data_IF_836571936772
#
_entry.id   IF_836571936772
#
_cell.length_a   1.000
_cell.length_b   1.000
_cell.length_c   1.000
_cell.angle_alpha   90.00
_cell.angle_beta   90.00
_cell.angle_gamma   90.00
#
_symmetry.space_group_name_H-M   'P 1'
#
loop_
_entity.id
_entity.type
_entity.pdbx_description
1 polymer ?
#
# COMPACT_ATOMS: atom_id res chain seq x y z
N UNK A 1 -20.06 -6.99 -19.52
CA UNK A 1 -18.76 -7.46 -18.58
C UNK A 1 -18.39 -6.10 -17.49
N UNK A 2 -18.20 -6.94 -16.59
CA UNK A 2 -17.41 -5.87 -15.34
C UNK A 2 -15.94 -5.36 -16.09
N UNK A 3 -15.20 -4.04 -16.09
CA UNK A 3 -13.94 -3.97 -16.61
C UNK A 3 -13.38 -2.67 -15.19
N UNK A 4 -12.16 -2.92 -15.40
CA UNK A 4 -11.28 -1.92 -14.67
C UNK A 4 -11.48 -0.85 -15.33
N UNK A 5 -11.83 0.06 -14.41
CA UNK A 5 -11.62 1.44 -15.16
C UNK A 5 -10.49 2.57 -14.18
N UNK A 6 -9.93 2.38 -13.60
CA UNK A 6 -8.58 2.76 -12.72
C UNK A 6 -7.78 1.79 -12.07
N UNK A 7 -6.43 1.81 -12.48
CA UNK A 7 -5.66 1.70 -11.77
C UNK A 7 -4.86 2.74 -10.94
N UNK A 8 -4.51 2.07 -9.53
CA UNK A 8 -4.06 3.34 -8.55
C UNK A 8 -2.60 2.97 -7.98
N UNK A 9 -1.85 3.60 -7.92
CA UNK A 9 -0.62 2.77 -6.51
C UNK A 9 -0.33 4.01 -5.55
N UNK A 10 -0.18 4.08 -4.31
CA UNK A 10 -0.02 5.19 -3.42
C UNK A 10 0.46 4.83 -2.02
N UNK A 11 1.71 5.16 -2.02
CA UNK A 11 2.66 4.79 -0.80
C UNK A 11 1.39 5.36 0.44
N UNK A 12 1.25 4.59 1.72
CA UNK A 12 0.78 4.82 3.19
C UNK A 12 1.46 5.14 4.08
N UNK A 13 2.48 5.51 3.72
CA UNK A 13 3.86 5.72 5.26
C UNK A 13 3.28 6.45 6.15
N UNK A 14 3.66 6.88 7.47
CA UNK A 14 3.48 7.66 8.54
C UNK A 14 3.71 9.33 8.75
N UNK A 15 4.56 9.35 7.62
CA UNK A 15 4.50 10.61 7.31
C UNK A 15 3.63 11.43 6.10
N UNK A 16 2.97 10.80 6.21
CA UNK A 16 2.15 11.40 5.55
C UNK A 16 0.41 11.71 6.51
N UNK A 17 0.79 11.05 7.68
CA UNK A 17 0.02 11.41 8.87
C UNK A 17 0.27 12.27 9.96
N UNK A 18 1.61 12.57 9.83
CA UNK A 18 2.44 12.98 11.23
C UNK A 18 2.96 14.46 10.50
N UNK A 19 2.88 15.80 11.11
CA UNK A 19 2.97 16.99 10.45
C UNK A 19 4.19 16.74 10.62
N UNK A 20 5.25 17.83 9.42
CA UNK A 20 6.27 17.81 9.57
C UNK A 20 7.25 18.57 10.67
N UNK A 21 6.80 19.24 11.12
CA UNK A 21 7.22 19.65 12.76
C UNK A 21 7.64 18.03 13.83
N UNK A 22 6.82 17.01 13.52
CA UNK A 22 7.24 16.21 14.46
C UNK A 22 7.52 14.75 13.48
N UNK A 23 8.40 14.93 12.73
CA UNK A 23 9.09 13.78 11.79
C UNK A 23 10.19 13.20 13.03
N UNK A 24 10.81 14.75 13.84
CA UNK A 24 11.92 13.79 14.31
C UNK A 24 12.03 12.85 15.08
N UNK A 25 10.43 13.03 15.98
CA UNK A 25 10.03 11.78 16.74
C UNK A 25 9.85 10.44 16.17
N UNK A 26 10.10 10.33 15.11
CA UNK A 26 10.31 9.28 14.22
C UNK A 26 11.57 8.83 13.93
N UNK A 27 12.67 9.83 14.03
CA UNK A 27 14.23 9.90 13.50
C UNK A 27 14.42 9.09 15.29
N UNK A 28 14.07 9.77 16.30
CA UNK A 28 14.44 9.33 17.27
C UNK A 28 14.21 8.14 17.79
N UNK A 29 12.96 7.39 17.26
CA UNK A 29 12.40 6.32 17.31
C UNK A 29 13.40 5.10 16.18
N UNK A 30 13.29 5.71 14.92
CA UNK A 30 14.61 4.79 14.36
C UNK A 30 16.05 4.48 14.97
N UNK A 31 16.48 5.26 15.77
CA UNK A 31 18.15 5.47 16.31
C UNK A 31 17.80 4.64 17.81
N UNK A 32 16.53 3.80 17.75
CA UNK A 32 16.17 3.12 19.05
C UNK A 32 15.43 1.59 18.93
N UNK A 33 15.24 2.05 17.59
CA UNK A 33 14.49 0.52 17.00
C UNK A 33 15.76 -0.61 17.23
N UNK A 34 15.10 -1.30 17.75
CA UNK A 34 16.49 -2.75 17.74
C UNK A 34 16.48 -3.46 16.36
N UNK A 35 15.26 -3.09 15.47
CA UNK A 35 15.31 -4.02 14.03
C UNK A 35 16.21 -2.79 13.50
N UNK A 36 16.99 -1.84 13.33
CA UNK A 36 17.17 -0.89 12.24
C UNK A 36 18.80 -0.65 13.37
N UNK A 37 19.76 -1.21 12.71
CA UNK A 37 21.51 -0.88 12.75
C UNK A 37 21.47 0.77 12.44
N UNK A 38 20.93 1.44 12.96
CA UNK A 38 21.10 3.12 12.70
C UNK A 38 22.62 3.54 12.71
N UNK A 39 23.89 3.34 13.46
CA UNK A 39 24.52 3.23 13.10
C UNK A 39 25.57 2.74 12.28
N UNK A 40 25.52 1.57 11.67
CA UNK A 40 26.05 1.52 10.57
C UNK A 40 25.25 2.21 9.10
N UNK A 41 23.97 2.48 9.30
CA UNK A 41 23.20 3.16 8.43
C UNK A 41 24.16 4.65 8.45
N UNK A 42 24.45 5.32 9.42
CA UNK A 42 24.87 6.58 9.39
C UNK A 42 26.54 7.11 8.58
N UNK A 43 27.12 5.40 9.14
CA UNK A 43 28.26 5.18 8.28
C UNK A 43 28.41 5.10 7.00
N UNK A 44 27.30 4.78 5.98
CA UNK A 44 27.46 4.39 4.67
C UNK A 44 26.25 5.20 3.93
N UNK A 45 25.54 6.38 4.66
CA UNK A 45 24.58 7.07 4.25
C UNK A 45 25.35 7.95 3.38
N UNK A 46 25.15 8.63 2.35
CA UNK A 46 25.78 9.84 1.75
C UNK A 46 25.74 11.32 2.53
N UNK A 47 27.02 11.65 2.51
CA UNK A 47 27.25 12.70 3.53
C UNK A 47 26.28 13.82 3.53
N UNK A 48 26.64 14.27 2.18
CA UNK A 48 25.12 15.52 2.04
C UNK A 48 23.94 15.41 2.18
N UNK A 49 22.84 14.00 2.77
CA UNK A 49 21.91 13.76 2.84
C UNK A 49 21.50 14.75 4.26
N UNK A 50 21.93 15.05 4.71
CA UNK A 50 22.25 16.09 6.17
C UNK A 50 21.75 17.34 6.14
N UNK A 51 21.60 17.61 4.71
CA UNK A 51 20.81 19.11 4.07
C UNK A 51 19.39 18.34 3.05
N UNK A 52 19.24 17.36 3.04
CA UNK A 52 17.66 16.82 2.82
C UNK A 52 16.85 16.49 4.05
N UNK A 53 17.50 16.98 5.15
CA UNK A 53 16.40 17.03 6.85
C UNK A 53 16.40 18.52 7.52
N UNK A 54 15.72 19.19 6.41
CA UNK A 54 16.05 20.66 7.13
C UNK A 54 14.30 20.59 7.31
N UNK A 55 13.74 21.38 8.34
CA UNK A 55 11.91 21.67 8.81
C UNK A 55 11.44 22.07 7.35
N UNK A 56 12.06 23.22 6.63
CA UNK A 56 12.02 23.28 5.15
C UNK A 56 11.65 22.47 4.14
N UNK A 57 12.65 21.50 3.95
CA UNK A 57 12.38 19.90 3.16
C UNK A 57 11.64 19.37 3.61
N UNK A 58 11.04 19.12 5.00
CA UNK A 58 10.62 17.98 5.07
C UNK A 58 8.80 18.56 5.17
N UNK A 59 8.63 19.94 5.01
CA UNK A 59 7.28 20.78 4.92
C UNK A 59 7.21 20.43 3.48
N UNK A 60 8.31 20.74 2.34
CA UNK A 60 7.96 20.57 1.02
C UNK A 60 7.53 19.41 0.52
N UNK A 61 8.27 18.30 1.04
CA UNK A 61 7.56 17.07 0.63
C UNK A 61 6.62 16.37 1.66
N UNK A 62 5.91 17.31 2.17
CA UNK A 62 4.87 16.68 2.67
C UNK A 62 3.59 17.40 2.22
N UNK A 63 3.70 18.76 1.54
CA UNK A 63 3.47 19.48 0.14
C UNK A 63 2.66 18.63 -0.78
N UNK A 64 3.93 18.36 -1.08
CA UNK A 64 3.89 17.24 -2.62
C UNK A 64 3.13 16.31 -2.45
N UNK A 65 3.67 15.43 -1.59
CA UNK A 65 2.44 14.39 -1.38
C UNK A 65 1.16 14.49 -1.40
N UNK A 66 0.77 15.13 -0.29
CA UNK A 66 -1.06 16.46 -0.44
C UNK A 66 -1.29 16.40 -1.55
N UNK A 67 -0.66 17.00 -1.97
CA UNK A 67 -1.17 17.70 -4.10
C UNK A 67 -1.16 16.21 -4.53
N UNK A 68 -0.19 15.26 -4.34
CA UNK A 68 -0.45 14.40 -4.97
C UNK A 68 -1.47 13.37 -4.39
N UNK A 69 -1.93 13.35 -3.31
CA UNK A 69 -3.14 12.62 -2.42
C UNK A 69 -4.41 12.82 -3.20
N UNK A 70 -4.33 14.45 -3.37
CA UNK A 70 -5.51 15.45 -3.95
C UNK A 70 -5.94 15.00 -4.80
N UNK A 71 -4.90 14.71 -5.99
CA UNK A 71 -5.01 14.10 -7.36
C UNK A 71 -5.93 12.96 -8.16
N UNK A 72 -4.95 12.27 -6.63
CA UNK A 72 -5.52 10.81 -6.72
C UNK A 72 -7.04 10.59 -6.44
N UNK A 73 -7.51 11.55 -5.07
CA UNK A 73 -8.79 11.68 -5.24
C UNK A 73 -9.65 12.00 -6.06
N UNK A 74 -9.30 13.21 -7.20
CA UNK A 74 -10.33 13.67 -8.12
C UNK A 74 -10.06 12.65 -9.19
N UNK A 75 -9.35 11.73 -9.23
CA UNK A 75 -8.88 10.47 -10.00
C UNK A 75 -9.78 9.15 -9.66
N UNK A 76 -10.28 8.74 -8.54
CA UNK A 76 -10.88 8.31 -8.25
C UNK A 76 -12.50 8.89 -8.55
N UNK A 77 -12.29 9.69 -7.69
CA UNK A 77 -13.69 10.43 -8.39
C UNK A 77 -14.44 10.33 -9.57
N UNK A 78 -13.62 11.15 -10.31
CA UNK A 78 -13.55 10.90 -12.24
C UNK A 78 -14.47 9.28 -12.49
N UNK A 79 -13.54 8.63 -12.46
CA UNK A 79 -13.67 6.88 -12.71
C UNK A 79 -15.29 6.65 -12.22
N UNK A 80 -15.76 7.22 -11.00
CA UNK A 80 -16.87 6.57 -10.81
C UNK A 80 -17.17 5.33 -10.25
N UNK A 81 -16.31 4.03 -9.55
CA UNK A 81 -16.16 3.27 -9.77
C UNK A 81 -17.27 2.41 -8.86
N UNK A 82 -18.29 1.68 -9.09
CA UNK A 82 -19.03 0.90 -8.04
C UNK A 82 -18.57 -0.01 -7.61
N UNK A 83 -17.02 -0.41 -7.09
CA UNK A 83 -16.25 -1.23 -6.16
C UNK A 83 -14.60 -0.75 -5.90
N UNK A 84 -14.22 -0.75 -5.33
CA UNK A 84 -12.48 -0.52 -5.15
C UNK A 84 -11.99 -1.77 -4.91
N UNK A 85 -11.24 -2.63 -5.51
CA UNK A 85 -10.19 -3.77 -4.85
C UNK A 85 -8.71 -3.21 -4.57
N UNK A 86 -8.71 -3.10 -3.23
CA UNK A 86 -7.34 -2.61 -2.41
C UNK A 86 -6.63 -3.80 -2.21
N UNK A 87 -5.05 -4.01 -3.03
CA UNK A 87 -4.07 -4.85 -3.20
C UNK A 87 -3.34 -4.18 -1.45
N UNK A 88 -2.95 -4.79 -0.64
CA UNK A 88 -2.08 -4.50 0.52
C UNK A 88 -2.01 -5.39 1.41
N UNK A 89 -0.85 -5.10 2.39
CA UNK A 89 -0.58 -5.91 3.05
C UNK A 89 -1.12 -6.22 4.88
N UNK A 90 -0.76 -6.94 5.19
CA UNK A 90 -1.35 -6.96 6.80
C UNK A 90 -0.08 -7.15 7.17
N UNK A 91 -0.09 -6.32 7.85
CA UNK A 91 1.17 -6.30 9.60
C UNK A 91 0.96 -6.49 10.82
N UNK A 92 0.61 -7.80 10.90
CA UNK A 92 0.09 -9.06 11.69
C UNK A 92 -0.86 -8.10 12.70
N UNK A 93 -2.03 -8.12 12.11
CA UNK A 93 -2.98 -7.55 12.16
C UNK A 93 -4.29 -8.38 12.72
N UNK A 94 -4.28 -9.02 11.22
CA UNK A 94 -5.43 -9.57 10.94
C UNK A 94 -4.88 -11.15 11.21
N UNK A 95 -3.64 -11.28 10.35
CA UNK A 95 -3.43 -12.98 10.62
C UNK A 95 -1.98 -12.60 11.56
N UNK A 96 -1.20 -13.86 12.15
CA UNK A 96 -0.42 -13.89 12.78
C UNK A 96 0.69 -15.04 12.71
N UNK A 97 1.55 -16.13 13.62
CA UNK A 97 2.58 -16.29 12.60
C UNK A 97 1.58 -17.88 13.10
N UNK A 98 0.69 -18.02 13.71
CA UNK A 98 0.28 -19.26 13.78
C UNK A 98 -0.63 -19.67 12.78
N UNK A 99 -0.82 -18.43 11.59
CA UNK A 99 -1.93 -18.84 10.28
C UNK A 99 -1.59 -17.39 9.52
N UNK A 100 -0.04 -17.58 8.69
CA UNK A 100 0.03 -16.49 8.00
C UNK A 100 0.01 -16.73 6.13
N UNK A 101 -0.95 -16.40 5.78
CA UNK A 101 -1.44 -16.73 4.28
C UNK A 101 -0.71 -16.39 3.15
N UNK A 102 0.05 -16.26 2.18
CA UNK A 102 0.56 -15.56 1.73
C UNK A 102 -0.32 -14.65 0.52
N UNK A 103 -1.95 -15.19 0.51
CA UNK A 103 -2.84 -13.86 -0.42
C UNK A 103 -3.85 -14.32 0.73
N UNK A 104 -4.84 -13.00 0.56
CA UNK A 104 -5.94 -13.97 1.50
C UNK A 104 -6.67 -12.32 1.26
N UNK A 105 -8.52 -12.97 0.45
CA UNK A 105 -9.54 -12.47 0.68
C UNK A 105 -10.14 -12.09 1.71
N UNK A 106 -10.72 -10.95 2.16
CA UNK A 106 -12.25 -11.13 2.67
C UNK A 106 -13.25 -10.58 2.37
N UNK A 107 -14.06 -11.54 2.65
CA UNK A 107 -15.19 -11.72 1.68
C UNK A 107 -17.01 -11.13 2.26
N UNK A 108 -16.18 -10.57 3.83
CA UNK A 108 -17.42 -10.15 4.45
C UNK A 108 -18.73 -9.30 4.21
N UNK A 109 -19.58 -8.51 4.48
CA UNK A 109 -20.40 -7.91 4.37
C UNK A 109 -20.17 -6.15 4.51
N UNK A 110 -19.48 -5.90 5.77
CA UNK A 110 -18.79 -4.43 5.94
C UNK A 110 -17.78 -4.89 6.73
N UNK A 111 -16.46 -4.18 6.38
CA UNK A 111 -15.67 -3.36 7.29
C UNK A 111 -15.47 -2.37 8.54
N UNK A 112 -15.29 -2.72 9.93
CA UNK A 112 -14.88 -1.33 10.64
C UNK A 112 -13.67 -1.12 10.50
N UNK A 113 -13.84 0.28 10.04
CA UNK A 113 -12.30 1.45 10.40
C UNK A 113 -12.74 2.25 11.87
N UNK A 114 -11.80 1.54 12.76
CA UNK A 114 -11.84 2.24 14.02
C UNK A 114 -10.13 2.56 14.49
N UNK A 115 -10.24 3.97 15.33
CA UNK A 115 -8.81 3.91 15.85
C UNK A 115 -8.86 3.15 16.89
N UNK A 116 -7.03 2.39 17.04
CA UNK A 116 -7.23 1.32 17.68
C UNK A 116 -6.28 2.03 18.74
N UNK A 117 -7.27 1.48 20.07
CA UNK A 117 -6.58 1.80 21.62
C UNK A 117 -4.82 0.82 21.47
N UNK A 118 -4.06 1.55 21.16
CA UNK A 118 -2.70 0.55 21.55
C UNK A 118 -1.83 1.72 22.22
N UNK A 119 -0.93 1.10 23.64
CA UNK A 119 0.44 2.08 23.75
C UNK A 119 1.40 2.28 22.51
N UNK A 120 1.18 3.41 22.22
CA UNK A 120 1.82 4.01 20.91
C UNK A 120 3.29 4.88 21.57
N UNK A 121 4.34 4.88 20.78
CA UNK A 121 5.08 5.86 21.19
C UNK A 121 4.15 7.26 20.60
N UNK A 122 4.99 8.32 21.18
CA UNK A 122 4.47 9.81 20.66
C UNK A 122 4.07 10.27 19.26
N UNK A 123 5.55 9.71 18.82
CA UNK A 123 5.24 9.74 17.19
C UNK A 123 3.89 8.98 16.40
N UNK A 124 3.06 7.97 16.95
CA UNK A 124 2.22 7.11 16.30
C UNK A 124 1.21 7.26 16.79
N UNK A 125 0.70 8.36 18.08
CA UNK A 125 -0.24 8.98 18.74
C UNK A 125 -0.29 9.99 18.01
N UNK A 126 0.15 10.91 17.04
CA UNK A 126 0.64 11.47 16.15
C UNK A 126 0.04 11.24 14.70
N UNK A 127 0.56 9.96 14.56
CA UNK A 127 -0.20 9.56 13.19
C UNK A 127 -1.28 9.25 13.28
N UNK A 128 -2.11 8.85 14.33
CA UNK A 128 -3.43 8.15 14.96
C UNK A 128 -4.33 9.66 14.89
N UNK A 129 -3.42 10.92 14.96
CA UNK A 129 -4.57 12.30 15.45
C UNK A 129 -5.23 12.36 13.95
N UNK A 130 -5.16 11.88 12.50
CA UNK A 130 -5.94 11.84 11.54
C UNK A 130 -6.80 10.94 11.23
N UNK A 131 -7.20 9.68 12.77
CA UNK A 131 -8.25 8.79 12.34
C UNK A 131 -9.56 9.76 12.41
N UNK A 132 -10.37 9.62 11.76
CA UNK A 132 -12.08 9.65 12.39
C UNK A 132 -12.36 9.44 13.60
N UNK A 133 -12.36 10.56 14.03
CA UNK A 133 -12.86 11.04 15.64
C UNK A 133 -14.23 10.17 15.97
N UNK A 134 -15.09 9.30 15.10
CA UNK A 134 -16.17 8.28 15.56
C UNK A 134 -15.95 7.27 14.27
N UNK A 135 -16.15 6.19 14.84
CA UNK A 135 -16.07 4.69 14.05
C UNK A 135 -16.91 5.04 12.97
N UNK A 136 -16.79 4.26 12.05
CA UNK A 136 -17.40 3.53 10.91
C UNK A 136 -16.94 2.43 10.29
N UNK A 137 -18.32 2.24 9.49
CA UNK A 137 -18.40 1.03 8.64
C UNK A 137 -18.70 1.46 7.66
N UNK A 138 -17.84 0.56 6.54
CA UNK A 138 -17.51 0.51 5.46
C UNK A 138 -18.44 -0.42 4.24
N UNK A 139 -19.27 0.01 3.30
CA UNK A 139 -19.16 -1.17 2.56
C UNK A 139 -18.27 -2.28 1.74
N UNK A 140 -18.79 -3.49 2.27
CA UNK A 140 -17.91 -4.76 1.39
C UNK A 140 -18.43 -5.17 -0.13
N UNK A 141 -17.61 -5.82 -0.93
CA UNK A 141 -18.17 -6.19 -2.38
C UNK A 141 -18.19 -7.51 -2.30
N UNK A 142 -19.11 -8.55 -1.29
CA UNK A 142 -19.14 -9.89 -1.52
C UNK A 142 -19.38 -11.28 -2.58
N UNK A 143 -20.44 -10.06 -3.47
CA UNK A 143 -20.63 -11.12 -5.02
C UNK A 143 -19.09 -10.94 -5.63
N UNK A 144 -18.68 -10.10 -5.71
CA UNK A 144 -17.24 -9.54 -6.29
C UNK A 144 -16.36 -10.33 -5.24
N UNK A 145 -16.26 -10.63 -4.75
CA UNK A 145 -15.12 -11.29 -3.75
C UNK A 145 -15.43 -13.04 -4.16
N UNK A 146 -16.56 -13.55 -4.31
CA UNK A 146 -17.00 -14.65 -4.55
C UNK A 146 -16.69 -15.35 -6.00
N UNK A 147 -16.52 -14.16 -6.85
CA UNK A 147 -16.53 -13.88 -8.52
C UNK A 147 -14.68 -13.98 -8.04
N UNK A 148 -14.01 -13.34 -7.33
CA UNK A 148 -13.03 -13.23 -7.69
C UNK A 148 -12.30 -14.54 -7.12
N UNK A 149 -12.88 -14.82 -6.01
CA UNK A 149 -11.71 -16.00 -5.17
C UNK A 149 -12.31 -17.28 -5.96
N UNK A 150 -13.60 -17.53 -6.80
CA UNK A 150 -14.12 -18.89 -7.67
C UNK A 150 -13.21 -18.74 -8.68
N UNK A 151 -12.79 -17.41 -9.06
CA UNK A 151 -11.91 -17.37 -10.73
C UNK A 151 -10.30 -17.87 -10.48
N UNK A 152 -9.72 -17.34 -9.03
CA UNK A 152 -8.34 -17.61 -8.64
C UNK A 152 -8.35 -18.91 -8.51
N UNK A 153 -9.39 -19.49 -8.10
CA UNK A 153 -9.25 -21.52 -7.83
C UNK A 153 -8.98 -21.84 -9.39
N UNK A 154 -10.03 -21.34 -9.95
CA UNK A 154 -10.25 -22.12 -10.90
C UNK A 154 -8.71 -21.74 -11.95
N UNK A 155 -8.26 -20.68 -11.65
CA UNK A 155 -6.36 -20.18 -12.08
C UNK A 155 -5.55 -20.80 -11.28
N UNK A 156 -5.51 -22.02 -10.41
CA UNK A 156 -4.60 -22.56 -9.19
C UNK A 156 -3.45 -21.29 -8.54
N UNK A 157 -4.59 -20.82 -8.21
CA UNK A 157 -4.21 -19.52 -6.95
C UNK A 157 -4.77 -20.25 -5.76
N UNK A 158 -4.00 -20.63 -4.40
CA UNK A 158 -4.25 -20.56 -3.23
C UNK A 158 -4.84 -19.74 -2.47
N UNK A 159 -5.71 -18.65 -2.58
CA UNK A 159 -5.98 -17.80 -1.39
C UNK A 159 -6.44 -18.45 -0.80
N UNK A 160 -6.28 -18.03 0.58
CA UNK A 160 -6.98 -17.86 2.02
C UNK A 160 -7.93 -16.79 1.87
N UNK A 161 -9.17 -17.31 2.79
CA UNK A 161 -10.50 -16.64 2.70
C UNK A 161 -10.79 -16.27 4.23
N UNK A 162 -11.79 -15.19 4.12
CA UNK A 162 -12.03 -15.08 5.66
C UNK A 162 -13.52 -14.24 5.57
N UNK A 163 -14.29 -14.59 6.48
CA UNK A 163 -15.59 -14.39 6.36
C UNK A 163 -15.77 -12.64 7.08
N UNK A 164 -14.85 -12.55 8.43
CA UNK A 164 -14.88 -11.48 9.04
C UNK A 164 -13.17 -10.97 9.22
N UNK A 165 -13.37 -9.73 9.90
CA UNK A 165 -12.00 -9.19 10.53
C UNK A 165 -12.11 -9.20 11.93
N UNK A 166 -11.03 -9.37 12.92
CA UNK A 166 -11.27 -9.10 14.11
C UNK A 166 -11.94 -7.99 14.28
N UNK A 167 -13.02 -8.03 15.51
CA UNK A 167 -13.33 -6.55 15.75
C UNK A 167 -12.68 -5.30 16.36
N UNK A 168 -11.51 -6.05 16.91
CA UNK A 168 -10.63 -5.24 17.98
C UNK A 168 -9.28 -4.74 17.10
N UNK A 169 -9.29 -5.07 15.99
CA UNK A 169 -9.03 -4.62 14.73
C UNK A 169 -9.32 -3.82 13.86
N UNK A 170 -10.28 -4.16 13.12
CA UNK A 170 -11.21 -3.92 12.00
C UNK A 170 -10.36 -3.89 10.80
N UNK A 171 -10.63 -2.98 9.44
CA UNK A 171 -9.64 -2.91 8.41
C UNK A 171 -8.17 -2.63 8.89
N UNK A 172 -7.19 -3.54 8.14
CA UNK A 172 -5.95 -3.08 8.45
C UNK A 172 -5.47 -1.73 7.83
N UNK A 173 -4.17 -1.07 8.36
CA UNK A 173 -3.66 0.28 8.70
C UNK A 173 -3.52 0.65 6.87
N UNK A 174 -3.27 -0.77 5.73
CA UNK A 174 -2.77 -0.49 4.20
C UNK A 174 -4.04 -0.40 4.13
N UNK A 175 -5.40 -0.53 4.25
CA UNK A 175 -7.04 0.00 3.96
C UNK A 175 -7.23 0.78 3.84
N UNK A 176 -7.18 1.15 5.26
CA UNK A 176 -7.77 2.12 5.99
C UNK A 176 -7.18 3.51 5.78
N UNK A 177 -6.34 3.67 5.20
CA UNK A 177 -5.46 5.02 4.51
C UNK A 177 -6.35 5.33 2.88
N UNK A 178 -7.05 4.49 2.57
CA UNK A 178 -7.51 4.71 1.31
C UNK A 178 -8.79 5.97 2.22
N UNK A 179 -9.31 5.92 3.29
CA UNK A 179 -9.89 6.76 3.77
C UNK A 179 -10.10 7.95 4.51
N UNK A 180 -8.92 8.23 4.84
CA UNK A 180 -8.15 9.11 5.04
C UNK A 180 -8.03 10.62 3.91
N UNK A 181 -7.61 10.32 3.18
CA UNK A 181 -7.05 10.75 2.08
C UNK A 181 -7.62 10.85 0.25
N UNK A 182 -8.12 9.42 0.01
CA UNK A 182 -8.32 9.27 -1.06
C UNK A 182 -10.43 9.26 -1.46
N UNK A 183 -10.75 8.73 -0.43
CA UNK A 183 -12.41 8.23 -0.57
C UNK A 183 -12.73 8.48 1.22
N UNK A 184 -12.45 9.59 1.44
CA UNK A 184 -13.06 10.17 2.95
C UNK A 184 -14.81 9.71 3.03
N UNK A 185 -14.89 9.45 2.45
CA UNK A 185 -16.74 9.75 2.17
C UNK A 185 -17.03 7.75 2.75
N UNK A 186 -16.28 6.71 2.38
CA UNK A 186 -16.14 5.70 2.87
C UNK A 186 -17.71 4.86 2.05
N UNK A 187 -18.22 5.68 0.56
CA UNK A 187 -19.82 4.82 0.51
C UNK A 187 -19.30 3.87 -0.57
N UNK A 188 -18.34 3.72 -1.27
CA UNK A 188 -17.74 2.65 -2.23
C UNK A 188 -17.94 1.93 -1.75
N UNK A 189 -17.92 0.21 -2.26
CA UNK A 189 -17.70 -1.05 -1.66
C UNK A 189 -16.46 -1.58 -1.98
N UNK A 190 -15.50 -2.15 -0.80
CA UNK A 190 -14.24 -2.38 -0.97
C UNK A 190 -14.07 -3.80 -0.70
N UNK A 191 -12.99 -4.31 -1.41
CA UNK A 191 -12.80 -5.48 -1.38
C UNK A 191 -10.91 -5.62 -1.03
N UNK A 192 -11.07 -6.33 0.12
CA UNK A 192 -9.61 -6.24 0.31
C UNK A 192 -8.57 -7.75 -0.19
N UNK A 193 -7.77 -7.25 -0.89
CA UNK A 193 -7.01 -8.26 -1.15
C UNK A 193 -5.53 -8.12 -0.73
N UNK A 194 -5.51 -9.29 0.34
CA UNK A 194 -4.33 -9.22 0.98
C UNK A 194 -3.12 -9.66 0.97
N UNK A 195 -1.66 -9.35 0.56
CA UNK A 195 -0.69 -9.97 0.38
C UNK A 195 0.04 -9.97 1.73
N UNK A 196 1.07 -11.01 1.67
CA UNK A 196 1.82 -11.19 2.62
C UNK A 196 3.40 -10.67 2.51
N UNK A 197 3.80 -9.91 2.45
CA UNK A 197 4.85 -9.01 1.94
C UNK A 197 6.14 -9.51 3.30
N UNK A 198 5.69 -9.01 4.54
CA UNK A 198 6.38 -8.60 5.35
C UNK A 198 7.22 -10.38 6.15
N UNK A 199 6.23 -11.23 6.39
CA UNK A 199 6.71 -12.35 7.26
C UNK A 199 6.95 -13.55 6.61
N UNK A 200 7.91 -14.40 7.18
CA UNK A 200 8.57 -15.78 6.67
C UNK A 200 7.89 -16.54 7.14
N UNK A 201 7.35 -17.41 6.77
CA UNK A 201 8.90 -18.07 5.54
C UNK A 201 8.14 -17.97 3.96
N UNK A 202 6.67 -17.81 3.63
CA UNK A 202 5.94 -17.47 2.38
C UNK A 202 5.90 -16.17 1.64
N UNK A 203 6.92 -15.08 1.99
CA UNK A 203 5.98 -14.04 1.36
C UNK A 203 6.42 -14.16 -0.54
N UNK A 204 5.50 -14.39 -1.33
CA UNK A 204 5.46 -14.09 -2.77
C UNK A 204 6.71 -13.78 -3.27
N UNK A 205 7.29 -14.31 -4.49
CA UNK A 205 8.06 -14.03 -5.35
C UNK A 205 6.90 -12.80 -6.45
N UNK A 206 8.08 -11.95 -6.98
CA UNK A 206 7.70 -10.64 -7.61
C UNK A 206 6.88 -11.01 -8.47
N UNK A 207 7.12 -12.34 -9.44
CA UNK A 207 6.23 -13.05 -10.39
C UNK A 207 4.93 -13.49 -9.90
N UNK A 208 4.71 -13.80 -8.53
CA UNK A 208 3.85 -14.53 -8.03
C UNK A 208 2.94 -13.18 -7.90
N UNK A 209 3.40 -12.04 -7.46
CA UNK A 209 2.45 -10.88 -7.40
C UNK A 209 1.90 -10.43 -8.64
N UNK A 210 2.90 -10.59 -10.00
CA UNK A 210 2.35 -10.21 -11.15
C UNK A 210 1.26 -11.27 -11.86
N UNK A 211 1.88 -12.56 -11.22
CA UNK A 211 0.59 -13.32 -11.89
C UNK A 211 -0.61 -12.96 -11.05
N UNK A 212 -0.51 -12.72 -10.21
CA UNK A 212 -1.85 -12.68 -9.02
C UNK A 212 -2.90 -10.99 -9.76
N UNK A 213 -1.87 -10.27 -10.03
CA UNK A 213 -1.99 -8.91 -10.57
C UNK A 213 -2.93 -9.40 -11.92
N UNK A 214 -2.25 -10.29 -12.85
CA UNK A 214 -3.16 -10.99 -14.12
C UNK A 214 -4.46 -11.78 -13.70
N UNK A 215 -4.27 -12.53 -12.94
CA UNK A 215 -5.76 -13.43 -12.39
C UNK A 215 -6.75 -12.77 -11.51
N UNK A 216 -6.33 -11.80 -10.76
CA UNK A 216 -7.41 -10.73 -10.83
C UNK A 216 -8.17 -10.24 -11.86
N UNK A 217 -7.49 -9.23 -12.73
CA UNK A 217 -8.07 -8.87 -13.95
C UNK A 217 -8.68 -9.93 -14.96
N UNK A 218 -8.13 -10.96 -15.32
CA UNK A 218 -8.90 -12.06 -15.71
C UNK A 218 -10.07 -12.18 -14.84
N UNK A 219 -10.19 -12.25 -13.83
CA UNK A 219 -11.69 -12.64 -12.98
C UNK A 219 -12.80 -11.66 -13.10
N UNK A 220 -11.54 -10.23 -12.87
CA UNK A 220 -13.16 -8.93 -12.96
C UNK A 220 -13.50 -9.05 -14.71
N UNK A 221 -12.90 -9.27 -15.63
CA UNK A 221 -12.61 -8.72 -16.84
C UNK A 221 -13.93 -9.41 -17.32
N UNK A 222 -13.75 -11.10 -16.57
CA UNK A 222 -14.40 -12.11 -16.97
C UNK A 222 -16.51 -12.19 -16.60
N UNK A 223 -16.54 -11.50 -15.50
CA UNK A 223 -17.98 -11.15 -14.95
C UNK A 223 -18.80 -10.83 -15.83
N UNK A 224 -19.91 -11.52 -16.11
CA UNK A 224 -21.12 -10.69 -16.59
C UNK A 224 -21.67 -10.06 -15.90
N UNK A 225 -21.80 -8.79 -15.76
CA UNK A 225 -22.18 -7.91 -14.85
C UNK A 225 -21.38 -6.31 -16.05
N UNK A 226 -22.27 -5.69 -15.24
CA UNK A 226 -22.20 -4.20 -15.94
C UNK A 226 -21.63 -3.30 -14.41
N UNK A 227 -20.17 -3.64 -14.12
CA UNK A 227 -19.49 -2.96 -12.73
C UNK A 227 -18.32 -2.59 -13.78
N UNK A 228 -17.64 -1.23 -12.60
CA UNK A 228 -17.04 -0.37 -13.04
C UNK A 228 -16.19 -0.75 -11.81
N UNK A 229 -15.17 -1.22 -12.15
CA UNK A 229 -13.85 -1.70 -10.63
C UNK A 229 -12.97 -0.72 -10.92
N UNK A 230 -12.20 -0.17 -9.77
CA UNK A 230 -10.87 0.55 -9.29
C UNK A 230 -10.08 -0.54 -8.91
N UNK A 231 -8.87 -0.60 -9.05
CA UNK A 231 -7.79 -1.61 -8.26
C UNK A 231 -6.67 -0.78 -8.03
N UNK A 232 -6.33 -0.31 -6.49
CA UNK A 232 -5.25 0.03 -5.85
C UNK A 232 -4.60 -0.77 -5.11
N UNK A 233 -3.51 -0.21 -5.54
CA UNK A 233 -2.37 -0.82 -4.51
C UNK A 233 -1.06 0.12 -3.38
N UNK A 234 -1.78 -0.02 -2.18
CA UNK A 234 -1.34 0.67 -0.92
C UNK A 234 0.00 -0.21 -0.38
N UNK A 235 0.70 0.95 -0.18
CA UNK A 235 2.01 0.91 0.55
C UNK A 235 3.00 1.34 -0.32
N UNK A 236 4.10 0.68 0.29
CA UNK A 236 5.63 1.31 -0.57
C UNK A 236 5.96 2.42 -0.92
N UNK A 237 7.05 3.08 -1.47
CA UNK A 237 8.49 2.34 -2.08
C UNK A 237 9.17 1.47 -0.92
N UNK A 238 10.36 2.18 -0.93
CA UNK A 238 11.35 2.39 0.04
C UNK A 238 11.23 2.69 1.35
N UNK A 239 11.24 1.75 2.47
CA UNK A 239 10.92 1.78 3.46
C UNK A 239 11.32 1.19 4.67
N UNK A 240 11.92 1.06 6.05
CA UNK A 240 12.26 2.38 6.39
C UNK A 240 13.89 2.92 5.89
N UNK A 241 14.39 2.40 4.99
CA UNK A 241 15.54 2.69 4.63
C UNK A 241 14.91 3.37 2.86
N UNK A 242 15.49 4.53 2.68
CA UNK A 242 14.97 4.93 1.31
C UNK A 242 16.54 4.38 0.77
N UNK A 243 15.95 3.96 -0.25
CA UNK A 243 16.51 3.09 -1.93
C UNK A 243 16.23 3.74 -3.07
N UNK A 244 16.68 4.69 -3.22
CA UNK A 244 16.28 5.25 -4.81
C UNK A 244 16.50 4.99 -5.49
N UNK A 245 17.31 4.25 -5.98
CA UNK A 245 17.72 3.07 -7.52
C UNK A 245 16.97 1.77 -6.99
N UNK A 246 15.94 1.16 -5.97
CA UNK A 246 15.40 0.37 -6.24
C UNK A 246 14.13 0.79 -6.47
N UNK A 247 13.85 2.07 -6.25
CA UNK A 247 12.35 2.92 -6.64
C UNK A 247 12.49 2.97 -7.54
N UNK A 248 13.25 3.78 -8.14
CA UNK A 248 13.47 4.16 -9.55
C UNK A 248 13.09 2.68 -10.48
N UNK A 249 13.93 1.48 -10.05
CA UNK A 249 14.04 0.39 -10.96
C UNK A 249 12.62 -0.23 -10.95
N UNK A 250 11.84 0.05 -9.74
CA UNK A 250 10.31 0.01 -9.89
C UNK A 250 9.80 0.70 -11.02
N UNK A 251 9.99 1.70 -10.55
CA UNK A 251 8.82 2.77 -11.41
C UNK A 251 9.02 2.85 -12.69
N UNK A 252 10.20 2.47 -13.59
CA UNK A 252 10.43 2.77 -14.49
C UNK A 252 10.25 1.69 -15.22
N UNK A 253 10.28 0.55 -14.66
CA UNK A 253 9.94 -1.00 -15.05
C UNK A 253 8.37 -1.15 -15.19
N UNK A 254 7.23 -0.09 -14.24
CA UNK A 254 5.78 0.26 -14.06
C UNK A 254 5.76 1.25 -15.59
N UNK A 255 5.88 2.00 -16.31
CA UNK A 255 6.34 2.97 -16.67
C UNK A 255 6.19 2.16 -18.27
N UNK A 256 7.62 1.68 -18.48
CA UNK A 256 7.85 0.91 -19.52
C UNK A 256 7.20 -0.49 -19.77
N UNK A 257 6.34 -0.50 -18.73
CA UNK A 257 5.80 -1.96 -18.69
C UNK A 257 6.45 -3.40 -19.23
N UNK A 258 7.62 -3.05 -18.20
CA UNK A 258 8.82 -4.32 -18.68
C UNK A 258 8.19 -4.94 -17.31
N UNK A 259 7.60 -6.49 -17.71
CA UNK A 259 7.75 -7.10 -17.05
C UNK A 259 8.55 -8.14 -16.71
N UNK A 260 9.37 -8.50 -17.37
CA UNK A 260 10.82 -9.46 -16.47
C UNK A 260 11.44 -8.54 -15.44
N UNK A 261 11.91 -7.57 -15.52
CA UNK A 261 12.25 -6.34 -14.28
C UNK A 261 11.39 -6.38 -13.24
N UNK A 262 9.77 -6.29 -13.68
CA UNK A 262 8.93 -6.31 -12.13
C UNK A 262 9.17 -7.76 -11.47
N UNK A 263 9.06 -8.54 -12.34
CA UNK A 263 9.16 -10.34 -12.30
C UNK A 263 10.33 -10.38 -11.69
N UNK A 264 11.46 -9.71 -11.73
CA UNK A 264 12.71 -10.28 -11.16
C UNK A 264 13.17 -9.43 -10.30
N UNK A 265 12.76 -8.31 -9.72
CA UNK A 265 13.22 -7.51 -8.61
C UNK A 265 13.86 -8.06 -7.18
N UNK A 266 14.63 -7.63 -6.65
CA UNK A 266 15.52 -9.03 -5.82
C UNK A 266 14.75 -8.63 -4.73
N UNK A 267 14.39 -10.04 -4.36
CA UNK A 267 13.43 -10.66 -2.96
C UNK A 267 14.32 -10.05 -1.79
N UNK A 268 15.72 -10.10 -1.84
CA UNK A 268 16.48 -9.45 -0.18
C UNK A 268 16.25 -8.02 0.00
N UNK A 269 16.01 -7.09 -1.28
CA UNK A 269 15.60 -6.18 -1.04
C UNK A 269 14.24 -5.83 -0.37
N UNK A 270 13.58 -6.51 -1.00
CA UNK A 270 11.78 -6.30 -0.07
C UNK A 270 11.53 -6.74 0.97
N UNK A 271 12.41 -6.20 1.80
CA UNK A 271 12.06 -6.35 3.71
C UNK A 271 11.89 -5.62 4.20
N UNK A 272 10.97 -5.44 5.54
CA UNK A 272 10.19 -5.02 5.90
C UNK A 272 9.21 -3.48 5.32
N UNK A 273 9.19 -2.93 5.54
CA UNK A 273 8.19 -1.57 4.90
C UNK A 273 8.54 -1.84 3.11
N UNK A 274 9.76 -1.55 2.82
CA UNK A 274 9.93 -1.70 1.07
C UNK A 274 9.42 -3.34 0.53
N UNK A 275 8.78 -4.34 1.34
CA UNK A 275 8.24 -5.08 0.95
C UNK A 275 7.08 -5.17 -0.07
N UNK A 276 6.21 -4.21 0.90
CA UNK A 276 5.00 -3.85 0.42
C UNK A 276 5.40 -3.17 -1.31
N UNK A 277 6.35 -2.91 -1.90
CA UNK A 277 6.67 -2.91 -3.24
C UNK A 277 6.13 -4.32 -4.12
N UNK A 278 6.00 -5.26 -3.15
CA UNK A 278 4.95 -6.56 -4.07
C UNK A 278 3.24 -5.97 -4.54
N UNK A 279 3.05 -5.21 -3.64
CA UNK A 279 1.63 -4.72 -4.04
C UNK A 279 1.53 -4.17 -5.55
N UNK A 280 2.66 -2.88 -5.70
CA UNK A 280 2.64 -2.77 -6.62
C UNK A 280 2.69 -2.96 -8.11
N UNK A 281 3.71 -4.18 -7.72
CA UNK A 281 4.02 -5.54 -8.84
C UNK A 281 2.44 -6.34 -8.80
N UNK A 282 1.93 -6.52 -8.33
CA UNK A 282 1.27 -6.97 -8.62
C UNK A 282 -0.76 -5.85 -9.15
N UNK A 283 -0.22 -5.02 -8.84
CA UNK A 283 -1.19 -3.90 -9.50
C UNK A 283 -0.89 -4.25 -10.80
N UNK A 284 0.41 -4.07 -11.32
CA UNK A 284 0.93 -3.83 -12.39
C UNK A 284 0.28 -4.85 -13.56
N UNK A 285 0.54 -5.99 -12.61
CA UNK A 285 -0.39 -7.60 -13.52
C UNK A 285 -2.09 -7.49 -13.86
N UNK A 286 -2.83 -6.49 -12.83
CA UNK A 286 -3.84 -5.93 -13.18
C UNK A 286 -4.30 -5.04 -13.75
N UNK A 287 -3.39 -4.44 -13.98
CA UNK A 287 -3.64 -3.00 -14.58
C UNK A 287 -2.83 -2.79 -16.64
N UNK A 288 -2.29 -3.91 -16.62
CA UNK A 288 -0.81 -4.26 -18.10
C UNK A 288 -1.73 -3.55 -19.30
N UNK A 289 -2.95 -3.62 -19.69
CA UNK A 289 -3.45 -2.92 -20.90
C UNK A 289 -3.37 -1.22 -20.34
N UNK A 290 -3.29 -0.71 -19.65
CA UNK A 290 -3.50 0.86 -19.41
C UNK A 290 -1.90 1.07 -19.00
N UNK A 291 -1.93 2.50 -19.83
CA UNK A 291 -0.86 3.34 -19.49
C UNK A 291 -0.70 4.11 -17.38
N UNK A 292 0.83 4.06 -17.56
CA UNK A 292 0.83 4.79 -15.92
C UNK A 292 1.06 6.43 -16.06
N UNK A 293 0.40 6.95 -15.52
CA UNK A 293 0.93 8.62 -14.79
C UNK A 293 1.62 8.61 -13.91
N UNK A 294 2.80 9.09 -13.42
CA UNK A 294 3.27 9.16 -11.97
C UNK A 294 2.89 10.22 -11.77
N UNK A 295 2.44 10.87 -10.44
CA UNK A 295 1.66 12.18 -10.07
C UNK A 295 2.90 12.70 -9.28
N UNK A 296 3.58 11.88 -8.91
CA UNK A 296 5.12 12.35 -7.63
C UNK A 296 5.61 10.97 -7.36
N UNK A 297 7.22 11.46 -7.77
CA UNK A 297 7.78 10.27 -6.28
C UNK A 297 8.42 11.48 -5.20
N UNK A 298 8.40 10.79 -4.01
CA UNK A 298 8.90 12.17 -2.90
C UNK A 298 9.12 11.35 -2.00
N UNK A 299 11.26 11.27 -2.47
CA UNK A 299 12.25 10.71 -0.83
C UNK A 299 11.84 11.18 0.37
N UNK A 300 11.21 10.95 1.34
CA UNK A 300 10.62 11.50 2.55
C UNK A 300 11.76 11.28 3.81
N UNK A 301 13.42 11.62 3.28
CA UNK A 301 14.02 11.59 4.68
C UNK A 301 13.49 11.94 6.05
N UNK A 302 13.89 11.76 6.59
CA UNK A 302 13.54 12.14 8.32
C UNK A 302 14.92 11.77 8.48
N UNK A 303 16.10 11.35 8.15
CA UNK A 303 17.28 11.05 9.25
C UNK A 303 18.55 11.27 8.45
N UNK A 304 19.62 11.88 8.34
CA UNK A 304 21.26 11.68 8.36
C UNK A 304 21.05 10.04 7.96
N UNK A 305 20.47 9.17 7.47
CA UNK A 305 20.96 7.71 8.18
C UNK A 305 20.23 6.59 6.92
N UNK A 306 19.36 8.12 5.94
CA UNK A 306 18.58 7.40 5.36
C UNK A 306 17.33 6.87 5.78
N UNK A 307 17.08 6.96 6.80
CA UNK A 307 15.94 6.49 7.26
C UNK A 307 14.63 7.43 7.05
N UNK A 308 13.09 6.95 6.42
CA UNK A 308 12.39 7.77 6.27
C UNK A 308 11.34 6.85 5.11
N UNK A 309 10.58 7.46 4.56
CA UNK A 309 9.68 6.87 3.73
C UNK A 309 9.50 7.23 2.23
N UNK A 310 10.09 6.35 1.09
CA UNK A 310 9.90 7.12 -0.24
C UNK A 310 8.51 7.05 -0.73
N UNK A 311 7.58 8.22 -1.21
CA UNK A 311 6.57 7.89 -1.32
C UNK A 311 6.26 8.06 -2.64
N UNK A 312 5.71 7.15 -3.05
CA UNK A 312 4.84 7.25 -4.71
C UNK A 312 3.67 7.28 -4.99
N UNK A 313 2.74 7.95 -6.20
CA UNK A 313 1.63 8.10 -6.22
C UNK A 313 1.59 8.37 -7.72
N UNK A 314 0.98 7.03 -8.39
CA UNK A 314 0.42 7.02 -9.81
C UNK A 314 -0.90 6.09 -10.12
N UNK A 315 -1.43 6.54 -11.46
CA UNK A 315 -3.15 6.17 -12.20
C UNK A 315 -2.37 5.65 -13.05
N UNK A 316 -3.43 4.54 -13.71
CA UNK A 316 -3.51 3.69 -14.75
C UNK A 316 -5.18 3.96 -15.31
N UNK A 317 -5.18 4.36 -16.98
CA UNK A 317 -6.29 4.83 -17.67
C UNK A 317 -6.01 4.57 -19.20
#
# INVERSE_FOLDING_TARGET
MAQIVLGMGTSHGPQLNIPPSEWHLLTAKDQTDARIDYQALLKVAPPDLVNENTPEKWQERYDACHVALQRLEEKLRAAKPDAIVVIGDDQHEQFLDDNMPMFAICYGDSFRIARRERPSAAAWQQAEAGWPAQPMDVPAAPELAGQLIGSLRDQDFDVATSNALKPSVGLGHAFTFLYRYIHPEGTIPMLPVMVNTFFPPNPPTPRRCYALGRALRSAIESWDRDLRVAVVASGGLSHTIIEEDLDHLLLDALAEKDTDALCTLPMERLVRGTSEIRNWVALAGAVEPFDMTLVDYVPCYRSPASTGCAMAFAYWE
#
